data_IF_879878850169
#
_entry.id   IF_879878850169
#
_cell.length_a   1.000
_cell.length_b   1.000
_cell.length_c   1.000
_cell.angle_alpha   90.00
_cell.angle_beta   90.00
_cell.angle_gamma   90.00
#
_symmetry.space_group_name_H-M   'P 1'
#
loop_
_entity.id
_entity.type
_entity.pdbx_description
1 polymer ?
#
# COMPACT_ATOMS: atom_id res chain seq x y z
N UNK A 1 -54.17 -36.39 -0.93
CA UNK A 1 -53.05 -36.67 -0.02
C UNK A 1 -51.71 -35.44 0.04
N UNK A 2 -52.26 -35.16 1.92
CA UNK A 2 -51.13 -33.62 2.08
C UNK A 2 -49.85 -34.50 1.90
N UNK A 3 -48.55 -33.92 2.29
CA UNK A 3 -47.47 -33.56 2.69
C UNK A 3 -47.12 -32.64 1.96
N UNK A 4 -47.22 -31.49 3.55
CA UNK A 4 -46.20 -30.45 3.99
C UNK A 4 -45.33 -31.23 4.40
N UNK A 5 -44.29 -30.40 4.04
CA UNK A 5 -43.25 -30.06 5.52
C UNK A 5 -41.87 -29.12 4.47
N UNK A 6 -41.75 -27.79 4.71
CA UNK A 6 -41.11 -26.87 5.14
C UNK A 6 -39.53 -27.36 5.81
N UNK A 7 -38.84 -26.82 4.81
CA UNK A 7 -37.43 -26.28 5.16
C UNK A 7 -36.60 -24.95 5.06
N UNK A 8 -36.80 -23.90 5.94
CA UNK A 8 -35.76 -23.18 5.91
C UNK A 8 -35.25 -21.83 4.83
N UNK A 9 -36.78 -20.66 5.64
CA UNK A 9 -36.34 -19.68 5.52
C UNK A 9 -34.48 -19.07 6.35
N UNK A 10 -33.72 -19.08 5.56
CA UNK A 10 -32.77 -18.62 6.28
C UNK A 10 -31.60 -17.54 5.23
N UNK A 11 -32.36 -16.51 4.19
CA UNK A 11 -32.06 -15.25 3.68
C UNK A 11 -31.82 -14.17 4.18
N UNK A 12 -32.52 -13.48 4.86
CA UNK A 12 -33.12 -12.18 5.59
C UNK A 12 -32.32 -12.07 6.77
N UNK A 13 -32.06 -12.83 7.76
CA UNK A 13 -31.30 -12.67 9.25
C UNK A 13 -29.35 -12.26 8.24
N UNK A 14 -28.87 -12.88 7.56
CA UNK A 14 -27.76 -12.70 7.51
C UNK A 14 -27.60 -10.84 6.77
N UNK A 15 -28.61 -10.42 5.74
CA UNK A 15 -28.67 -9.25 5.66
C UNK A 15 -28.85 -8.38 6.87
N UNK A 16 -29.90 -8.34 7.92
CA UNK A 16 -29.25 -7.72 9.09
C UNK A 16 -28.50 -7.56 9.93
N UNK A 17 -27.66 -8.70 9.97
CA UNK A 17 -26.46 -8.28 10.63
C UNK A 17 -25.13 -7.64 10.10
N UNK A 18 -24.83 -7.75 9.10
CA UNK A 18 -24.19 -7.44 8.02
C UNK A 18 -24.37 -5.77 7.68
N UNK A 19 -25.88 -5.30 7.62
CA UNK A 19 -25.87 -4.05 7.32
C UNK A 19 -25.81 -3.19 8.81
N UNK A 20 -26.44 -4.09 10.05
CA UNK A 20 -26.31 -3.12 10.92
C UNK A 20 -24.69 -3.07 12.31
N UNK A 21 -24.25 -3.85 12.13
CA UNK A 21 -22.90 -3.64 12.57
C UNK A 21 -21.54 -3.86 11.33
N UNK A 22 -21.81 -4.53 10.59
CA UNK A 22 -20.55 -4.51 9.63
C UNK A 22 -20.15 -3.60 8.99
N UNK A 23 -21.36 -2.96 8.52
CA UNK A 23 -21.54 -1.19 7.78
C UNK A 23 -21.55 -0.38 8.32
N UNK A 24 -21.62 0.16 9.87
CA UNK A 24 -21.13 1.10 10.43
C UNK A 24 -19.30 1.13 10.91
N UNK A 25 -18.97 -0.46 11.32
CA UNK A 25 -18.00 -0.48 11.71
C UNK A 25 -16.64 -0.22 10.76
N UNK A 26 -17.12 -0.77 9.36
CA UNK A 26 -16.13 -0.65 8.24
C UNK A 26 -15.89 1.05 7.88
N UNK A 27 -17.35 1.64 7.81
CA UNK A 27 -17.47 2.66 7.94
C UNK A 27 -16.40 3.82 8.49
N UNK A 28 -16.52 3.32 9.55
CA UNK A 28 -15.41 3.72 10.87
C UNK A 28 -14.48 3.52 10.43
N UNK A 29 -13.63 2.34 10.66
CA UNK A 29 -12.24 2.02 10.13
C UNK A 29 -12.07 2.59 8.37
N UNK A 30 -12.68 2.55 7.96
CA UNK A 30 -12.41 3.49 6.78
C UNK A 30 -12.16 5.11 6.53
N UNK A 31 -12.70 5.38 7.58
CA UNK A 31 -13.14 7.22 7.77
C UNK A 31 -11.51 7.19 8.29
N UNK A 32 -11.10 6.46 9.71
CA UNK A 32 -9.97 7.03 10.07
C UNK A 32 -8.72 6.30 8.82
N UNK A 33 -8.68 5.01 8.86
CA UNK A 33 -7.56 4.77 7.59
C UNK A 33 -7.74 6.04 6.92
N UNK A 34 -8.56 6.22 5.89
CA UNK A 34 -8.55 7.78 5.25
C UNK A 34 -7.86 9.25 5.69
N UNK A 35 -8.15 9.37 6.47
CA UNK A 35 -7.65 10.64 7.67
C UNK A 35 -6.23 9.94 8.11
N UNK A 36 -5.90 9.17 8.59
CA UNK A 36 -4.25 8.39 8.53
C UNK A 36 -3.54 8.49 7.73
N UNK A 37 -4.16 8.19 6.54
CA UNK A 37 -3.06 8.41 5.19
C UNK A 37 -2.70 9.56 5.00
N UNK A 38 -4.07 10.70 5.15
CA UNK A 38 -3.94 11.74 3.92
C UNK A 38 -2.64 12.57 5.46
N UNK A 39 -2.65 11.76 6.55
CA UNK A 39 -1.70 12.69 7.52
C UNK A 39 -0.58 12.47 7.18
N UNK A 40 -0.15 10.79 6.98
CA UNK A 40 1.18 10.62 6.59
C UNK A 40 2.08 10.55 5.04
N UNK A 41 1.26 10.88 3.96
CA UNK A 41 1.55 11.37 2.92
C UNK A 41 2.44 12.08 2.88
N UNK A 42 1.87 13.59 3.73
CA UNK A 42 3.28 14.58 3.57
C UNK A 42 4.29 14.31 4.26
N UNK A 43 4.48 13.55 5.35
CA UNK A 43 5.89 13.30 6.21
C UNK A 43 6.34 11.62 5.52
N UNK A 44 5.96 11.44 4.80
CA UNK A 44 6.20 9.96 4.16
C UNK A 44 7.03 10.37 2.74
N UNK A 45 6.50 11.47 2.11
CA UNK A 45 6.90 12.05 0.60
C UNK A 45 8.10 12.61 1.41
N UNK A 46 8.12 13.39 1.54
CA UNK A 46 8.96 14.63 2.32
C UNK A 46 10.39 13.89 2.69
N UNK A 47 10.62 13.26 4.00
CA UNK A 47 11.19 12.12 5.02
C UNK A 47 12.41 11.65 3.58
N UNK A 48 11.59 10.78 2.81
CA UNK A 48 11.72 9.61 1.67
C UNK A 48 12.91 10.88 0.89
N UNK A 49 12.16 12.09 0.30
CA UNK A 49 12.74 12.77 -0.80
C UNK A 49 14.07 13.58 -0.19
N UNK A 50 14.20 13.83 0.79
CA UNK A 50 14.87 14.20 1.88
C UNK A 50 16.42 13.62 1.81
N UNK A 51 15.85 11.70 2.41
CA UNK A 51 16.97 11.00 2.14
C UNK A 51 17.43 10.51 0.83
N UNK A 52 16.59 10.30 -0.28
CA UNK A 52 16.95 10.12 -1.44
C UNK A 52 18.05 11.63 -1.76
N UNK A 53 17.55 12.81 -1.38
CA UNK A 53 18.35 13.99 -2.06
C UNK A 53 19.41 13.88 -1.35
N UNK A 54 19.95 13.56 0.01
CA UNK A 54 21.45 13.40 0.96
C UNK A 54 21.94 12.39 0.38
N UNK A 55 21.53 11.28 0.07
CA UNK A 55 22.41 10.28 -0.39
C UNK A 55 22.54 10.43 -1.93
N UNK A 56 21.90 10.76 -2.96
CA UNK A 56 22.20 11.38 -4.12
C UNK A 56 23.70 12.21 -4.23
N UNK A 57 24.02 12.75 -3.06
CA UNK A 57 24.95 13.90 -2.97
C UNK A 57 26.83 12.93 -3.83
N UNK A 58 27.41 13.83 -4.61
CA UNK A 58 28.55 12.73 -5.04
C UNK A 58 29.34 12.27 -4.09
N UNK A 59 29.62 12.84 -3.19
CA UNK A 59 30.04 12.93 -1.98
C UNK A 59 29.91 11.00 -1.51
N UNK A 60 29.19 10.92 -1.15
CA UNK A 60 28.60 9.69 -0.43
C UNK A 60 27.98 8.47 -1.79
N UNK A 61 27.84 9.03 -3.14
CA UNK A 61 27.42 7.99 -4.17
C UNK A 61 28.10 6.80 -4.02
N UNK A 62 28.93 6.40 -3.91
CA UNK A 62 29.85 5.69 -4.12
C UNK A 62 30.74 5.11 -3.77
N UNK A 63 30.32 5.38 -2.34
CA UNK A 63 31.00 4.73 -1.25
C UNK A 63 30.58 3.53 -0.39
N UNK A 64 29.62 3.17 -0.43
CA UNK A 64 29.03 1.99 -0.10
C UNK A 64 28.07 1.61 -1.13
N UNK A 65 27.88 0.25 -1.20
CA UNK A 65 26.29 -0.38 -1.48
C UNK A 65 25.33 -0.09 -1.21
N UNK A 66 25.89 -0.39 0.45
CA UNK A 66 23.99 0.23 1.38
C UNK A 66 23.44 1.48 0.91
N UNK A 67 24.35 2.21 0.29
CA UNK A 67 23.95 3.42 0.14
C UNK A 67 22.92 3.45 -1.32
N UNK A 68 23.29 2.56 -2.03
CA UNK A 68 22.56 2.04 -2.98
C UNK A 68 21.10 1.97 -2.79
N UNK A 69 21.17 0.77 -1.47
CA UNK A 69 20.16 0.14 -1.50
C UNK A 69 18.87 1.14 -1.01
N UNK A 70 19.51 1.69 0.12
CA UNK A 70 19.30 2.92 1.27
C UNK A 70 18.44 3.78 -0.37
N UNK A 71 19.23 4.47 -1.50
CA UNK A 71 18.00 4.95 -2.10
C UNK A 71 17.47 4.31 -3.08
N UNK A 72 17.68 3.03 -3.55
CA UNK A 72 16.46 2.33 -3.79
C UNK A 72 15.34 2.20 -3.05
N UNK A 73 14.81 1.95 -2.03
CA UNK A 73 14.41 2.02 -0.75
C UNK A 73 13.61 3.38 -0.72
N UNK A 74 14.18 4.28 -0.60
CA UNK A 74 13.51 5.75 -0.63
C UNK A 74 12.66 5.76 -2.19
N UNK A 75 12.96 5.38 -3.10
CA UNK A 75 12.63 5.72 -3.98
C UNK A 75 10.98 4.43 -4.27
N UNK A 76 11.47 3.40 -3.98
CA UNK A 76 10.21 2.29 -4.04
C UNK A 76 9.17 3.05 -2.93
N UNK A 77 9.81 2.99 -1.76
CA UNK A 77 9.02 4.21 -0.74
C UNK A 77 8.17 5.47 -1.09
N UNK A 78 8.62 6.07 -1.70
CA UNK A 78 7.45 7.21 -2.71
C UNK A 78 7.27 6.83 -3.21
N UNK A 79 7.47 6.30 -5.07
CA UNK A 79 6.25 5.41 -5.60
C UNK A 79 5.23 4.89 -4.83
N UNK A 80 5.34 3.97 -3.47
CA UNK A 80 4.47 2.93 -2.75
C UNK A 80 3.49 4.47 -2.66
N UNK A 81 3.82 5.15 -1.72
CA UNK A 81 3.09 5.67 -0.89
C UNK A 81 2.13 6.75 -2.11
N UNK A 82 3.10 7.47 -3.07
CA UNK A 82 2.16 8.04 -4.04
C UNK A 82 1.02 7.13 -5.10
N UNK A 83 1.49 6.23 -5.20
CA UNK A 83 0.21 5.32 -5.92
C UNK A 83 -0.95 5.11 -4.92
N UNK A 84 -1.18 4.80 -3.65
CA UNK A 84 -1.37 4.36 -2.39
C UNK A 84 -2.49 5.46 -2.51
N UNK A 85 -1.95 6.83 -2.75
CA UNK A 85 -2.38 8.49 -2.13
C UNK A 85 -3.62 8.35 -3.67
N UNK A 86 -2.87 8.19 -4.50
CA UNK A 86 -3.54 8.31 -6.06
C UNK A 86 -4.60 7.40 -6.24
N UNK A 87 -4.38 6.52 -5.58
CA UNK A 87 -5.62 5.00 -5.72
C UNK A 87 -6.82 5.32 -4.67
N UNK A 88 -6.62 6.27 -3.71
CA UNK A 88 -7.04 6.53 -2.51
C UNK A 88 -8.17 7.81 -3.31
N UNK A 89 -7.23 8.80 -3.96
CA UNK A 89 -8.35 9.98 -4.40
C UNK A 89 -9.25 9.58 -5.28
N UNK A 90 -8.40 8.75 -6.46
CA UNK A 90 -9.56 8.16 -7.52
C UNK A 90 -10.63 7.42 -6.90
N UNK A 91 -10.66 7.06 -6.18
CA UNK A 91 -11.90 6.31 -5.06
C UNK A 91 -12.93 7.08 -4.41
N UNK A 92 -11.94 8.25 -3.83
CA UNK A 92 -12.99 9.22 -3.08
C UNK A 92 -13.88 9.92 -4.65
N UNK A 93 -13.20 10.68 -5.25
CA UNK A 93 -13.47 11.00 -6.60
C UNK A 93 -14.80 10.18 -7.32
N UNK A 94 -14.71 8.59 -7.29
CA UNK A 94 -15.70 7.82 -7.52
C UNK A 94 -16.98 7.91 -6.95
N UNK A 95 -16.76 8.03 -5.90
CA UNK A 95 -18.18 7.96 -4.68
C UNK A 95 -18.72 9.21 -4.85
N UNK A 96 -17.84 10.56 -5.07
CA UNK A 96 -18.89 11.18 -5.36
C UNK A 96 -19.43 12.15 -6.54
N UNK A 97 -18.46 11.17 -7.56
CA UNK A 97 -19.07 11.68 -9.00
C UNK A 97 -20.25 11.05 -9.84
N UNK A 98 -20.33 9.71 -9.34
CA UNK A 98 -21.14 8.63 -9.84
C UNK A 98 -20.66 7.54 -10.71
N UNK A 99 -21.45 6.98 -11.83
CA UNK A 99 -20.97 5.68 -12.43
C UNK A 99 -20.34 5.54 -13.68
N UNK A 100 -20.48 7.17 -14.16
CA UNK A 100 -19.45 7.20 -15.12
C UNK A 100 -18.13 7.18 -15.18
N UNK A 101 -17.62 7.82 -13.76
CA UNK A 101 -16.47 6.96 -12.90
C UNK A 101 -15.67 6.12 -13.13
N UNK A 102 -16.51 5.05 -12.67
CA UNK A 102 -16.39 3.97 -11.68
C UNK A 102 -15.66 2.62 -13.29
N UNK A 103 -16.21 2.75 -14.57
CA UNK A 103 -15.55 2.15 -15.46
C UNK A 103 -14.45 2.10 -15.77
N UNK A 104 -13.57 3.46 -16.31
CA UNK A 104 -12.37 3.83 -16.49
C UNK A 104 -11.92 4.02 -15.41
N UNK A 105 -12.29 3.94 -14.04
CA UNK A 105 -11.46 3.98 -12.63
C UNK A 105 -11.11 2.16 -11.93
N UNK A 106 -11.91 1.65 -12.49
CA UNK A 106 -11.95 0.34 -12.22
C UNK A 106 -10.30 -0.31 -12.72
N UNK A 107 -10.24 -0.37 -14.29
CA UNK A 107 -8.96 -0.78 -14.48
C UNK A 107 -7.53 -0.05 -14.13
N UNK A 108 -7.80 0.84 -14.14
CA UNK A 108 -6.60 1.87 -13.74
C UNK A 108 -6.52 1.55 -12.15
N UNK A 109 -7.45 1.43 -11.46
CA UNK A 109 -7.36 1.62 -9.85
C UNK A 109 -6.46 0.09 -9.16
N UNK A 110 -6.87 -1.07 -10.20
CA UNK A 110 -6.74 -2.33 -10.43
C UNK A 110 -4.89 -2.52 -11.02
N UNK A 111 -4.45 -1.69 -11.87
CA UNK A 111 -3.33 -1.38 -12.22
C UNK A 111 -2.10 -0.87 -10.99
N UNK A 112 -2.82 0.28 -10.63
CA UNK A 112 -2.15 0.72 -9.18
C UNK A 112 -2.10 0.39 -8.05
N UNK A 113 -2.85 -0.75 -7.67
CA UNK A 113 -3.05 -1.69 -6.99
C UNK A 113 -1.68 -2.65 -7.00
N UNK A 114 -1.75 -3.18 -8.21
CA UNK A 114 -0.57 -4.06 -9.14
C UNK A 114 0.65 -3.57 -8.44
N UNK A 115 1.06 -2.19 -8.95
CA UNK A 115 2.35 -1.59 -9.15
C UNK A 115 2.48 -1.20 -7.77
N UNK A 116 1.73 -0.59 -6.73
CA UNK A 116 2.41 -0.49 -5.85
C UNK A 116 2.46 -1.74 -4.46
N UNK A 117 1.70 -3.21 -4.73
CA UNK A 117 2.16 -4.37 -4.41
C UNK A 117 3.31 -4.17 -4.61
N UNK A 118 3.77 -4.44 -5.99
CA UNK A 118 4.79 -4.61 -6.90
C UNK A 118 6.16 -3.52 -6.36
N UNK A 119 6.07 -2.45 -5.76
CA UNK A 119 6.72 -1.38 -5.42
C UNK A 119 7.16 -1.94 -3.62
N UNK A 120 6.23 -2.37 -2.93
CA UNK A 120 6.57 -3.25 -1.54
C UNK A 120 7.37 -3.94 -1.67
N UNK A 121 6.83 -5.02 -2.58
CA UNK A 121 7.31 -6.26 -2.76
C UNK A 121 9.37 -5.85 -2.93
N UNK A 122 9.40 -5.04 -3.97
CA UNK A 122 10.62 -4.47 -3.88
C UNK A 122 11.24 -3.73 -3.02
N UNK A 123 10.99 -3.01 -2.60
CA UNK A 123 11.15 -2.50 -1.19
C UNK A 123 11.53 -3.59 -0.06
N UNK A 124 10.92 -4.08 0.05
CA UNK A 124 10.88 -5.68 1.10
C UNK A 124 12.62 -6.40 0.64
N UNK A 125 12.53 -6.71 -0.57
CA UNK A 125 13.02 -7.80 -1.14
C UNK A 125 14.65 -6.88 -1.21
N UNK A 126 14.63 -5.13 -1.31
CA UNK A 126 15.65 -4.51 -1.09
C UNK A 126 16.50 -4.78 0.29
N UNK A 127 15.47 -4.39 1.87
CA UNK A 127 15.72 -4.62 2.91
C UNK A 127 16.66 -6.27 3.05
N UNK A 128 15.92 -7.19 2.47
CA UNK A 128 16.77 -9.03 2.84
C UNK A 128 18.37 -8.71 1.97
N UNK A 129 18.44 -8.17 0.54
CA UNK A 129 19.43 -8.12 0.26
C UNK A 129 20.74 -7.43 0.87
N UNK A 130 19.65 -5.94 1.21
CA UNK A 130 20.73 -5.37 2.09
C UNK A 130 21.24 -5.86 3.53
N UNK A 131 20.19 -6.89 4.11
CA UNK A 131 20.72 -7.79 5.39
C UNK A 131 21.70 -8.32 5.02
N UNK A 132 21.31 -8.95 4.03
CA UNK A 132 22.70 -10.19 3.52
C UNK A 132 24.05 -9.28 2.54
N UNK A 133 23.83 -8.30 2.59
CA UNK A 133 25.11 -8.12 1.63
C UNK A 133 25.92 -7.60 3.26
N UNK A 134 25.09 -6.93 4.85
CA UNK A 134 25.81 -6.93 5.72
C UNK A 134 26.28 -7.95 6.41
N UNK A 135 25.43 -9.09 6.13
CA UNK A 135 25.91 -10.63 6.97
C UNK A 135 27.04 -11.09 6.55
N UNK A 136 27.21 -10.82 5.16
CA UNK A 136 28.48 -11.64 4.36
C UNK A 136 29.40 -11.14 4.62
N UNK A 137 29.89 -9.26 4.96
CA UNK A 137 30.46 -8.19 5.23
C UNK A 137 30.88 -8.78 6.34
N UNK A 138 30.06 -9.30 7.41
CA UNK A 138 30.58 -9.32 8.94
C UNK A 138 31.36 -11.39 8.67
N UNK A 139 30.71 -11.79 8.16
CA UNK A 139 31.10 -12.80 8.10
C UNK A 139 32.55 -13.25 7.53
N UNK A 140 32.88 -12.33 6.35
CA UNK A 140 33.83 -12.70 5.42
C UNK A 140 34.82 -11.12 5.51
N UNK A 141 35.31 -10.57 6.34
CA UNK A 141 35.59 -9.26 6.45
C UNK A 141 37.39 -9.64 5.62
N UNK A 142 37.93 -10.68 4.55
CA UNK A 142 38.94 -10.64 3.76
C UNK A 142 38.70 -9.98 2.84
N UNK A 143 37.70 -10.33 1.96
CA UNK A 143 36.98 -10.42 0.39
C UNK A 143 36.36 -9.10 0.29
N UNK A 144 36.63 -8.25 0.88
CA UNK A 144 36.45 -6.76 0.71
C UNK A 144 37.64 -5.55 0.06
#
# INVERSE_FOLDING_TARGET
MNSTNNETSLPIIRCSLQDRVYEPTYLFFKSINSTYLRLLIGPGILLNSLCLFILSRPRLSNKSTTIIFLRVLALFDILSITFKYIRAEINYQSVEKGREIFLLTSSVCKALYVLMNACISIAMWTIVLMSLDKAVAVSCPLKS
#
